data_IF_714194500209
#
_entry.id   IF_714194500209
#
_cell.length_a   1.000
_cell.length_b   1.000
_cell.length_c   1.000
_cell.angle_alpha   90.00
_cell.angle_beta   90.00
_cell.angle_gamma   90.00
#
_symmetry.space_group_name_H-M   'P 1'
#
loop_
_entity.id
_entity.type
_entity.pdbx_description
1 polymer ?
#
# COMPACT_ATOMS: atom_id res chain seq x y z
N UNK A 1 -15.80 0.90 -22.68
CA UNK A 1 -15.41 -0.04 -23.65
C UNK A 1 -14.69 -0.73 -24.49
N UNK A 2 -13.47 0.46 -24.80
CA UNK A 2 -12.26 0.73 -25.50
C UNK A 2 -11.77 -0.69 -25.05
N UNK A 3 -11.03 -1.10 -23.40
CA UNK A 3 -10.09 -1.71 -22.99
C UNK A 3 -11.48 -3.49 -23.00
N UNK A 4 -12.32 -3.29 -22.76
CA UNK A 4 -13.09 -4.75 -22.49
C UNK A 4 -13.05 -5.09 -24.27
N UNK A 5 -13.23 -4.53 -25.10
CA UNK A 5 -13.35 -4.69 -26.44
C UNK A 5 -12.29 -4.80 -27.38
N UNK A 6 -11.54 -4.06 -27.09
CA UNK A 6 -9.92 -3.67 -27.83
C UNK A 6 -8.73 -4.52 -27.62
N UNK A 7 -8.72 -4.20 -25.86
CA UNK A 7 -7.73 -4.74 -25.36
C UNK A 7 -7.57 -5.69 -25.20
N UNK A 8 -9.18 -6.41 -23.83
CA UNK A 8 -9.03 -7.66 -23.86
C UNK A 8 -9.97 -8.74 -24.57
N UNK A 9 -10.52 -7.75 -25.54
CA UNK A 9 -10.83 -8.39 -26.97
C UNK A 9 -12.31 -9.80 -26.38
N UNK A 10 -12.91 -9.03 -25.42
CA UNK A 10 -14.14 -9.79 -24.90
C UNK A 10 -15.36 -10.31 -25.66
N UNK A 11 -16.19 -11.23 -25.77
CA UNK A 11 -17.48 -11.15 -26.25
C UNK A 11 -18.47 -11.01 -25.30
N UNK A 12 -20.06 -11.02 -26.26
CA UNK A 12 -20.84 -11.55 -25.02
C UNK A 12 -20.82 -12.91 -25.26
N UNK A 13 -21.18 -13.12 -23.36
CA UNK A 13 -21.04 -14.47 -22.84
C UNK A 13 -19.86 -14.46 -22.07
N UNK A 14 -18.87 -13.60 -22.23
CA UNK A 14 -17.57 -13.64 -21.40
C UNK A 14 -17.93 -13.33 -20.22
N UNK A 15 -17.81 -13.83 -19.18
CA UNK A 15 -17.36 -13.53 -17.54
C UNK A 15 -16.77 -12.45 -17.52
N UNK A 16 -16.92 -11.33 -16.69
CA UNK A 16 -16.47 -10.33 -15.46
C UNK A 16 -15.95 -9.94 -14.91
N UNK A 17 -15.13 -9.30 -13.66
CA UNK A 17 -15.91 -9.36 -12.53
C UNK A 17 -15.68 -7.76 -11.96
N UNK A 18 -16.80 -7.03 -11.07
CA UNK A 18 -16.65 -6.06 -11.02
C UNK A 18 -16.56 -5.33 -9.81
N UNK A 19 -15.62 -4.95 -9.31
CA UNK A 19 -15.89 -4.45 -7.72
C UNK A 19 -16.88 -2.97 -7.93
N UNK A 20 -17.61 -2.86 -6.55
CA UNK A 20 -17.83 -1.50 -6.12
C UNK A 20 -16.90 -0.66 -5.52
N UNK A 21 -16.00 -0.99 -5.33
CA UNK A 21 -14.69 -0.43 -4.91
C UNK A 21 -14.50 -0.18 -3.44
N UNK A 22 -15.62 -1.17 -2.45
CA UNK A 22 -15.42 -0.88 -1.28
C UNK A 22 -15.85 -2.24 -0.65
N UNK A 23 -16.51 -3.52 -0.84
CA UNK A 23 -16.80 -4.68 -0.30
C UNK A 23 -17.95 -5.94 -0.56
N UNK A 24 -18.23 -5.53 -2.01
CA UNK A 24 -18.84 -6.44 -3.04
C UNK A 24 -18.14 -5.91 -4.37
N UNK A 25 -17.96 -7.58 -4.94
CA UNK A 25 -17.67 -7.78 -6.20
C UNK A 25 -18.62 -8.42 -7.07
N UNK A 26 -19.20 -8.14 -7.93
CA UNK A 26 -19.97 -8.91 -8.57
C UNK A 26 -19.61 -9.59 -9.99
N UNK A 27 -19.50 -11.02 -9.97
CA UNK A 27 -19.50 -11.87 -11.01
C UNK A 27 -20.73 -11.23 -12.16
N UNK A 28 -20.52 -11.41 -13.64
CA UNK A 28 -21.18 -10.61 -14.68
C UNK A 28 -20.91 -11.30 -15.97
N UNK A 29 -21.87 -11.54 -16.67
CA UNK A 29 -22.14 -11.78 -17.98
C UNK A 29 -22.01 -10.50 -19.22
N UNK A 30 -21.58 -10.30 -19.79
CA UNK A 30 -21.81 -9.49 -21.35
C UNK A 30 -22.53 -9.75 -21.80
N UNK A 31 -23.22 -9.07 -21.80
CA UNK A 31 -24.98 -9.13 -23.15
C UNK A 31 -24.37 -7.95 -23.84
N UNK A 32 -24.14 -6.87 -24.27
CA UNK A 32 -24.72 -5.72 -25.51
C UNK A 32 -23.11 -4.73 -24.73
N UNK A 33 -22.90 -4.54 -26.06
CA UNK A 33 -22.43 -3.26 -25.94
C UNK A 33 -22.25 -1.91 -27.06
N UNK A 34 -22.66 -1.05 -26.27
CA UNK A 34 -22.92 0.39 -27.47
C UNK A 34 -21.03 1.03 -27.88
N UNK A 35 -21.20 2.16 -28.34
CA UNK A 35 -20.03 2.62 -28.13
C UNK A 35 -19.34 2.95 -26.88
N UNK A 36 -20.01 3.43 -26.26
CA UNK A 36 -19.93 4.62 -24.78
C UNK A 36 -19.76 3.77 -24.10
N UNK A 37 -21.19 2.36 -23.82
CA UNK A 37 -21.44 1.49 -22.79
C UNK A 37 -21.69 0.24 -23.23
N UNK A 38 -21.46 -0.78 -21.64
CA UNK A 38 -21.30 -1.95 -21.64
C UNK A 38 -22.34 -2.53 -20.74
N UNK A 39 -23.62 -3.30 -21.19
CA UNK A 39 -24.83 -4.03 -20.58
C UNK A 39 -24.07 -5.57 -20.06
N UNK A 40 -24.02 -5.57 -18.74
CA UNK A 40 -23.52 -7.02 -18.42
C UNK A 40 -24.75 -7.55 -17.41
N UNK A 41 -25.16 -8.93 -17.14
CA UNK A 41 -25.80 -9.23 -16.31
C UNK A 41 -25.13 -9.23 -14.86
N UNK A 42 -25.85 -9.22 -13.55
CA UNK A 42 -24.89 -9.79 -12.59
C UNK A 42 -25.46 -11.36 -12.61
N UNK A 43 -25.02 -12.26 -12.40
CA UNK A 43 -24.87 -13.62 -11.89
C UNK A 43 -24.61 -14.28 -10.71
N UNK A 44 -23.85 -12.94 -9.97
CA UNK A 44 -23.43 -13.69 -8.58
C UNK A 44 -22.95 -12.14 -7.91
N UNK A 45 -23.05 -12.35 -6.37
CA UNK A 45 -22.31 -10.93 -5.71
C UNK A 45 -22.08 -12.07 -4.82
N UNK A 46 -20.54 -11.26 -4.17
CA UNK A 46 -20.11 -11.56 -3.07
C UNK A 46 -19.18 -10.38 -2.02
N UNK A 47 -18.73 -11.09 -1.34
CA UNK A 47 -18.10 -9.82 -0.53
C UNK A 47 -16.15 -10.42 -1.18
N UNK A 48 -15.82 -9.33 -1.02
CA UNK A 48 -14.65 -9.33 -1.60
C UNK A 48 -13.35 -9.77 -0.68
N UNK A 49 -12.93 -11.15 -1.39
CA UNK A 49 -11.92 -11.90 -0.92
C UNK A 49 -10.53 -12.04 -1.01
N UNK A 50 -10.16 -10.64 -1.69
CA UNK A 50 -8.98 -10.39 -1.86
C UNK A 50 -8.04 -9.39 -1.41
N UNK A 51 -8.81 -8.51 -0.23
CA UNK A 51 -8.98 -7.58 0.62
C UNK A 51 -8.44 -7.91 1.90
N UNK A 52 -7.28 -7.48 2.46
CA UNK A 52 -6.93 -7.30 3.57
C UNK A 52 -8.42 -7.20 4.75
N UNK A 53 -8.47 -7.92 6.16
CA UNK A 53 -9.35 -7.36 7.01
C UNK A 53 -9.13 -6.32 8.05
N UNK A 54 -7.69 -5.70 7.65
CA UNK A 54 -7.24 -4.57 8.33
C UNK A 54 -7.10 -3.85 6.92
N UNK A 55 -6.68 -2.41 7.29
CA UNK A 55 -6.30 -0.86 6.35
C UNK A 55 -4.77 -0.55 6.84
N UNK A 56 -3.54 -1.27 5.88
CA UNK A 56 -2.87 -0.66 6.34
C UNK A 56 -2.24 0.07 5.52
N UNK A 57 -1.50 0.84 5.65
CA UNK A 57 -1.01 2.08 5.25
C UNK A 57 -0.08 2.45 5.61
N UNK A 58 1.36 2.77 4.37
CA UNK A 58 2.72 2.39 4.11
C UNK A 58 2.82 3.89 3.79
N UNK A 59 3.76 4.35 4.85
CA UNK A 59 4.34 5.79 4.89
C UNK A 59 5.71 5.68 4.53
N UNK A 60 6.38 5.99 3.20
CA UNK A 60 7.18 5.40 2.43
C UNK A 60 8.27 7.12 2.63
N UNK A 61 9.53 6.87 3.11
CA UNK A 61 10.97 7.87 3.32
C UNK A 61 10.79 8.16 1.64
N UNK A 62 11.10 9.17 1.11
CA UNK A 62 10.84 9.26 -0.41
C UNK A 62 12.70 8.96 -0.86
N UNK A 63 12.27 7.70 -1.71
CA UNK A 63 13.97 6.85 -2.02
C UNK A 63 14.08 7.59 -3.45
N UNK A 64 15.57 7.26 -3.97
CA UNK A 64 16.10 7.98 -5.16
C UNK A 64 15.46 7.01 -6.23
N UNK A 65 15.79 8.07 -7.21
CA UNK A 65 15.33 7.33 -8.48
C UNK A 65 13.76 6.86 -9.09
N UNK A 66 13.65 5.41 -9.73
CA UNK A 66 12.31 5.01 -9.60
C UNK A 66 11.74 3.69 -8.83
N UNK A 67 12.35 3.92 -7.41
CA UNK A 67 12.46 2.93 -6.58
C UNK A 67 11.16 2.55 -6.47
N UNK A 68 10.65 3.99 -6.06
CA UNK A 68 8.87 4.38 -5.64
C UNK A 68 8.21 3.40 -6.27
N UNK A 69 8.38 3.47 -7.55
CA UNK A 69 7.51 2.81 -8.73
C UNK A 69 7.36 1.16 -8.37
N UNK A 70 8.62 0.70 -8.04
CA UNK A 70 8.43 -0.59 -6.68
C UNK A 70 7.93 -0.87 -6.37
N UNK A 71 7.83 0.42 -4.98
CA UNK A 71 7.52 0.54 -4.03
C UNK A 71 6.18 -0.30 -4.39
N UNK A 72 5.54 1.15 -4.92
CA UNK A 72 3.64 1.02 -5.44
C UNK A 72 3.60 -0.52 -5.53
N UNK A 73 3.81 -0.92 -6.89
CA UNK A 73 3.96 -1.73 -7.33
C UNK A 73 3.34 -3.29 -6.48
N UNK A 74 4.95 -3.19 -5.35
CA UNK A 74 4.91 -4.36 -4.82
C UNK A 74 3.86 -4.59 -3.11
N UNK A 75 3.72 -3.38 -2.82
CA UNK A 75 3.09 -2.92 -1.92
C UNK A 75 1.27 -3.10 -1.68
N UNK A 76 1.18 -2.55 -3.50
CA UNK A 76 -0.40 -3.12 -3.56
C UNK A 76 -0.55 -4.18 -4.02
N UNK A 77 0.24 -5.23 -4.42
CA UNK A 77 0.06 -6.91 -4.06
C UNK A 77 0.09 -7.11 -3.04
N UNK A 78 0.83 -6.90 -2.20
CA UNK A 78 0.66 -7.56 -0.53
C UNK A 78 -0.23 -7.30 0.06
N UNK A 79 -1.33 -6.14 -0.18
CA UNK A 79 -2.46 -5.76 0.35
C UNK A 79 -2.28 -4.02 1.00
N UNK A 80 -1.65 -3.30 0.93
CA UNK A 80 -1.76 -2.44 1.43
C UNK A 80 -2.77 -1.79 0.32
N UNK A 81 -3.37 -0.51 1.86
CA UNK A 81 -4.76 -0.19 1.21
C UNK A 81 -4.22 1.68 1.23
N UNK A 82 -2.92 2.41 1.51
CA UNK A 82 -2.51 3.54 0.87
C UNK A 82 -1.18 3.75 1.47
N UNK A 83 -0.66 4.45 0.83
CA UNK A 83 0.63 4.48 0.66
C UNK A 83 0.94 6.43 0.54
N UNK A 84 1.51 7.12 1.90
CA UNK A 84 1.93 8.03 1.60
C UNK A 84 3.42 8.42 1.84
N UNK A 85 3.63 8.91 0.55
CA UNK A 85 4.93 8.97 0.44
C UNK A 85 5.76 10.23 1.44
N UNK A 86 6.63 10.26 2.07
CA UNK A 86 6.51 11.39 3.34
C UNK A 86 8.30 11.51 3.07
N UNK A 87 8.80 13.04 3.26
CA UNK A 87 9.60 14.12 2.95
C UNK A 87 10.42 14.14 4.09
N UNK A 88 11.87 13.16 4.56
CA UNK A 88 12.42 12.71 5.83
C UNK A 88 13.87 14.05 5.63
N UNK A 89 14.14 14.08 6.72
CA UNK A 89 15.68 14.71 6.93
C UNK A 89 16.69 13.89 5.91
N UNK A 90 16.74 12.91 5.95
CA UNK A 90 17.76 12.42 5.05
C UNK A 90 17.13 11.89 3.95
N UNK A 91 16.08 12.33 3.26
CA UNK A 91 15.88 12.07 1.89
C UNK A 91 16.57 13.19 1.01
N UNK A 92 17.56 12.39 0.10
CA UNK A 92 18.06 12.67 -0.85
C UNK A 92 17.30 13.57 -1.96
N UNK A 93 16.17 12.86 -1.79
CA UNK A 93 15.36 13.62 -3.10
C UNK A 93 14.22 15.03 -2.76
N UNK A 94 14.01 16.09 -3.10
CA UNK A 94 13.76 17.56 -2.51
C UNK A 94 12.60 17.25 -4.15
N UNK A 95 11.59 17.45 -3.62
CA UNK A 95 10.51 18.01 -4.88
C UNK A 95 9.47 18.94 -4.51
N UNK A 96 9.66 19.95 -5.53
CA UNK A 96 8.72 20.88 -5.45
C UNK A 96 7.20 20.69 -5.60
N UNK A 97 6.00 21.21 -5.37
CA UNK A 97 4.58 20.72 -5.43
C UNK A 97 4.08 20.65 -6.85
N UNK A 98 4.81 21.32 -8.01
CA UNK A 98 5.05 20.57 -9.40
C UNK A 98 5.36 19.15 -9.87
N UNK A 99 6.71 19.11 -9.17
CA UNK A 99 7.28 17.69 -9.52
C UNK A 99 6.41 16.80 -8.76
N UNK A 100 6.10 17.20 -7.23
CA UNK A 100 5.41 16.02 -6.67
C UNK A 100 3.65 15.59 -7.48
N UNK A 101 3.32 17.04 -7.60
CA UNK A 101 1.73 16.26 -8.15
C UNK A 101 2.06 15.21 -9.65
N UNK A 102 2.98 15.55 -10.55
CA UNK A 102 3.37 14.79 -11.69
C UNK A 102 3.49 13.50 -10.98
N UNK A 103 4.59 13.16 -10.01
CA UNK A 103 4.84 11.59 -9.58
C UNK A 103 3.73 10.83 -9.22
N UNK A 104 3.04 11.65 -8.09
CA UNK A 104 1.55 11.13 -7.63
C UNK A 104 0.83 10.34 -8.00
N UNK A 105 0.45 11.56 -9.39
CA UNK A 105 -0.21 10.91 -10.53
C UNK A 105 0.28 10.03 -11.65
N UNK A 106 1.99 9.96 -11.28
CA UNK A 106 2.27 8.50 -12.10
C UNK A 106 2.17 6.78 -11.11
N UNK A 107 1.87 7.24 -9.82
CA UNK A 107 2.51 6.66 -8.94
C UNK A 107 1.13 6.01 -8.86
N UNK A 108 -0.12 6.78 -8.98
CA UNK A 108 -1.65 6.23 -8.73
C UNK A 108 -2.14 5.76 -10.10
N UNK A 109 -1.62 5.41 -11.25
CA UNK A 109 -1.12 4.75 -12.42
C UNK A 109 -1.02 3.68 -11.86
N UNK A 110 0.19 3.43 -11.78
CA UNK A 110 1.05 2.34 -11.33
C UNK A 110 0.08 1.23 -10.14
N UNK A 111 -0.30 2.13 -9.52
CA UNK A 111 -1.24 1.58 -8.24
C UNK A 111 -2.46 0.60 -8.99
N UNK A 112 -3.20 1.43 -9.95
CA UNK A 112 -4.60 1.28 -10.42
C UNK A 112 -3.90 -0.37 -11.50
N UNK A 113 -3.04 -0.21 -11.74
CA UNK A 113 -1.95 -1.45 -13.23
C UNK A 113 -1.56 -2.82 -11.93
N UNK A 114 -1.13 -2.56 -10.82
CA UNK A 114 -0.90 -3.78 -10.14
C UNK A 114 -1.98 -4.21 -9.29
N UNK A 115 -3.18 -3.20 -8.80
CA UNK A 115 -4.49 -3.77 -8.12
C UNK A 115 -5.37 -4.61 -9.06
N UNK A 116 -4.89 -4.40 -10.50
CA UNK A 116 -5.94 -4.60 -11.71
C UNK A 116 -4.63 -6.06 -11.51
N UNK A 117 -3.92 -6.17 -11.83
CA UNK A 117 -3.03 -7.83 -12.48
C UNK A 117 -3.34 -8.30 -10.84
N UNK A 118 -3.06 -7.79 -10.04
CA UNK A 118 -3.42 -8.48 -8.91
C UNK A 118 -5.21 -9.07 -8.52
N UNK A 119 -6.03 -8.66 -8.88
CA UNK A 119 -7.04 -8.71 -8.77
C UNK A 119 -7.79 -8.14 -7.60
N UNK A 120 -7.20 -7.29 -7.10
CA UNK A 120 -7.73 -6.46 -6.39
C UNK A 120 -8.98 -5.53 -6.34
N UNK A 121 -10.10 -5.67 -5.11
CA UNK A 121 -11.63 -5.31 -5.47
C UNK A 121 -11.24 -3.78 -5.29
N UNK A 122 -10.72 -3.38 -4.37
CA UNK A 122 -10.22 -2.22 -4.05
C UNK A 122 -8.82 -1.21 -4.68
N UNK A 123 -8.79 0.09 -5.59
CA UNK A 123 -7.56 0.47 -5.46
C UNK A 123 -6.84 1.70 -4.43
N UNK A 124 -6.09 0.78 -3.92
CA UNK A 124 -5.45 1.49 -3.08
C UNK A 124 -4.80 3.24 -3.36
N UNK A 125 -4.87 3.98 -2.38
CA UNK A 125 -4.98 5.24 -2.35
C UNK A 125 -3.53 5.45 -2.34
N UNK A 126 -2.68 6.40 -3.73
CA UNK A 126 -1.31 7.12 -3.29
C UNK A 126 -1.86 8.20 -3.21
N UNK A 127 -1.35 9.07 -1.94
CA UNK A 127 -1.70 10.48 -1.75
C UNK A 127 -0.58 11.22 -1.77
N UNK A 128 -0.76 12.68 -1.65
CA UNK A 128 0.10 13.76 -1.80
C UNK A 128 1.12 13.47 -0.91
N UNK A 129 2.39 14.35 -1.45
CA UNK A 129 3.85 14.07 -0.77
C UNK A 129 3.70 14.78 0.53
N UNK A 130 3.86 14.12 2.06
CA UNK A 130 3.78 14.79 3.48
C UNK A 130 5.11 15.31 3.66
N UNK A 131 5.29 16.46 4.66
CA UNK A 131 6.78 16.38 5.84
C UNK A 131 6.57 15.26 6.69
N UNK A 132 7.23 15.07 7.54
CA UNK A 132 7.71 14.35 8.24
C UNK A 132 6.45 14.93 9.68
N UNK A 133 6.56 15.97 9.98
CA UNK A 133 5.78 16.42 10.83
C UNK A 133 4.55 16.24 10.97
N UNK A 134 3.97 16.10 9.25
CA UNK A 134 2.38 16.13 9.40
C UNK A 134 1.92 14.83 9.45
N UNK A 135 2.93 13.69 8.77
CA UNK A 135 2.68 12.25 9.01
C UNK A 135 2.74 12.03 10.49
N UNK A 136 3.45 12.13 10.99
CA UNK A 136 3.75 12.14 12.75
C UNK A 136 2.34 12.29 13.65
N UNK A 137 1.32 13.21 12.85
CA UNK A 137 -0.12 13.64 13.54
C UNK A 137 -1.15 12.40 12.96
N UNK A 138 -0.65 12.07 11.92
CA UNK A 138 -1.59 10.77 11.45
C UNK A 138 -0.77 9.98 11.67
N UNK A 139 0.09 9.34 12.28
CA UNK A 139 0.29 8.13 12.55
C UNK A 139 -0.50 7.86 14.34
N UNK A 140 -0.67 9.26 15.23
CA UNK A 140 -1.25 9.59 16.33
C UNK A 140 -2.86 8.66 16.45
N UNK A 141 -3.53 8.71 14.97
CA UNK A 141 -4.85 8.24 15.08
C UNK A 141 -4.64 6.49 14.18
N UNK A 142 -3.57 6.07 14.16
CA UNK A 142 -3.37 4.82 13.43
C UNK A 142 -3.24 3.75 15.21
N UNK A 143 -3.87 2.76 14.97
CA UNK A 143 -3.85 1.71 16.13
C UNK A 143 -2.66 1.20 16.23
N UNK A 144 -2.27 0.80 15.46
CA UNK A 144 -1.09 0.07 15.58
C UNK A 144 0.14 0.38 14.26
N UNK A 145 1.45 1.03 14.55
CA UNK A 145 2.16 1.53 14.14
C UNK A 145 3.59 1.00 14.49
N UNK A 146 4.38 0.07 13.27
CA UNK A 146 5.71 -0.20 12.72
C UNK A 146 6.26 0.80 12.48
N UNK A 147 7.47 0.41 13.38
CA UNK A 147 8.63 1.27 12.73
C UNK A 147 10.38 0.49 12.25
N UNK A 148 9.85 0.04 11.65
CA UNK A 148 11.95 -0.80 11.24
C UNK A 148 13.07 -0.28 11.00
N UNK A 149 13.98 -0.32 12.11
CA UNK A 149 14.73 0.70 12.64
C UNK A 149 15.79 -0.35 12.75
N UNK A 150 17.08 -0.20 11.97
CA UNK A 150 18.27 -1.20 12.28
C UNK A 150 19.23 -1.35 13.51
N UNK A 151 19.01 -0.42 14.30
CA UNK A 151 19.19 -0.08 15.39
C UNK A 151 18.51 -1.29 16.39
N UNK A 152 17.02 -1.11 15.99
CA UNK A 152 15.71 -1.99 17.21
C UNK A 152 16.63 -3.21 17.00
N UNK A 153 16.63 -4.15 18.28
CA UNK A 153 17.70 -5.55 18.85
C UNK A 153 16.08 -6.46 19.13
N UNK A 154 16.46 -8.00 19.23
CA UNK A 154 15.92 -8.60 19.26
C UNK A 154 14.72 -9.03 18.30
N UNK A 155 15.29 -10.21 17.51
CA UNK A 155 14.06 -10.66 16.50
C UNK A 155 12.88 -10.77 16.97
N UNK A 156 12.96 -11.66 18.51
CA UNK A 156 11.72 -12.77 18.99
C UNK A 156 10.68 -11.14 19.65
N UNK A 157 11.05 -10.24 20.17
CA UNK A 157 10.56 -8.77 19.96
C UNK A 157 9.42 -8.42 19.34
N UNK A 158 10.35 -8.64 17.66
CA UNK A 158 9.62 -8.27 16.85
C UNK A 158 8.46 -9.19 16.08
N UNK A 159 8.38 -10.51 16.59
CA UNK A 159 8.07 -11.20 16.02
C UNK A 159 6.51 -11.26 16.73
N UNK A 160 6.74 -11.24 18.34
CA UNK A 160 5.65 -10.89 19.23
C UNK A 160 4.94 -9.61 19.05
N UNK A 161 5.72 -8.66 18.41
CA UNK A 161 4.85 -7.47 18.00
C UNK A 161 4.41 -7.41 17.21
N UNK A 162 4.63 -8.30 15.82
CA UNK A 162 4.05 -8.95 14.85
C UNK A 162 2.68 -9.12 15.27
N UNK A 163 2.58 -10.54 16.01
CA UNK A 163 1.35 -11.47 16.57
C UNK A 163 0.24 -10.66 16.85
N UNK A 164 0.93 -8.97 17.77
CA UNK A 164 -0.24 -8.50 17.79
C UNK A 164 -0.62 -7.26 16.67
N UNK A 165 -0.74 -7.66 15.66
CA UNK A 165 -1.11 -7.07 14.45
C UNK A 165 -2.75 -7.47 14.49
N UNK A 166 -2.65 -9.11 14.45
CA UNK A 166 -3.79 -10.01 14.65
C UNK A 166 -5.25 -9.37 15.04
N UNK A 167 -6.52 -8.73 14.84
CA UNK A 167 -7.71 -8.17 15.18
C UNK A 167 -7.56 -6.52 15.51
N UNK A 168 -6.42 -5.49 14.67
CA UNK A 168 -6.35 -4.69 14.35
C UNK A 168 -7.26 -4.38 13.12
N UNK A 169 -7.69 -2.72 13.60
CA UNK A 169 -8.45 -2.19 12.39
C UNK A 169 -7.31 -1.39 11.43
N UNK A 170 -6.58 -0.79 11.70
CA UNK A 170 -5.55 0.20 11.28
C UNK A 170 -4.41 -0.25 12.17
N UNK A 171 -3.53 -0.67 10.59
CA UNK A 171 -2.16 -0.81 10.64
C UNK A 171 -0.85 0.67 9.87
N UNK A 172 -0.23 1.31 10.47
CA UNK A 172 0.94 1.79 10.01
C UNK A 172 2.02 1.52 10.16
N UNK A 173 2.78 1.60 8.79
CA UNK A 173 4.47 1.33 8.74
C UNK A 173 5.40 2.29 7.77
N UNK A 174 6.09 2.56 9.09
CA UNK A 174 7.08 3.55 8.14
C UNK A 174 8.20 3.28 7.95
N UNK A 175 8.78 3.76 6.69
CA UNK A 175 9.87 3.14 6.14
C UNK A 175 10.91 4.23 6.08
N UNK A 176 12.00 4.64 6.47
CA UNK A 176 13.30 5.41 6.04
C UNK A 176 13.48 5.41 4.70
N UNK A 177 14.38 6.83 4.01
CA UNK A 177 15.06 6.87 2.86
C UNK A 177 16.49 5.68 3.15
N UNK A 178 16.81 5.66 1.81
CA UNK A 178 17.89 4.78 1.96
C UNK A 178 19.43 5.43 2.71
N UNK A 179 18.71 6.98 3.22
CA UNK A 179 19.72 7.19 4.31
C UNK A 179 19.13 6.76 5.94
N UNK A 180 18.35 5.77 6.13
CA UNK A 180 17.44 5.67 7.28
C UNK A 180 16.76 7.11 7.86
N UNK A 181 16.50 6.95 9.32
CA UNK A 181 15.87 7.81 10.02
C UNK A 181 17.23 8.47 10.95
N UNK A 182 16.78 9.91 10.96
CA UNK A 182 18.07 10.66 11.98
C UNK A 182 16.99 10.25 13.78
N UNK A 183 18.00 10.18 14.48
CA UNK A 183 17.85 9.92 15.73
C UNK A 183 16.43 10.52 16.71
N UNK A 184 16.49 11.94 16.25
CA UNK A 184 15.29 12.94 16.57
C UNK A 184 13.86 12.09 15.75
N UNK A 185 14.07 11.66 14.46
CA UNK A 185 12.69 11.34 14.16
C UNK A 185 12.37 9.92 14.95
N UNK A 186 12.88 8.86 15.05
CA UNK A 186 12.50 7.50 16.11
C UNK A 186 12.30 7.80 17.11
N UNK A 187 12.87 9.29 17.83
CA UNK A 187 12.39 9.54 19.24
C UNK A 187 10.96 10.16 19.25
N UNK A 188 10.49 11.03 18.41
CA UNK A 188 9.17 11.72 18.14
C UNK A 188 8.10 10.22 17.36
N UNK A 189 8.59 9.63 16.44
CA UNK A 189 8.03 8.35 16.48
C UNK A 189 7.60 7.25 17.46
N UNK A 190 8.45 7.30 18.36
CA UNK A 190 8.01 6.38 19.97
C UNK A 190 7.16 6.65 20.67
N UNK A 191 7.67 8.64 20.65
CA UNK A 191 6.73 9.59 21.02
C UNK A 191 4.82 9.50 21.01
N UNK A 192 4.86 9.29 19.32
CA UNK A 192 3.56 9.19 18.72
C UNK A 192 2.94 7.66 18.67
N UNK A 193 3.38 6.77 19.92
CA UNK A 193 3.15 5.22 19.77
C UNK A 193 4.03 4.08 19.12
N UNK A 194 4.11 4.93 17.82
CA UNK A 194 5.18 3.86 16.73
C UNK A 194 6.44 3.01 17.75
N UNK A 195 6.52 1.54 17.42
CA UNK A 195 7.06 0.39 17.69
C UNK A 195 8.19 -0.02 17.02
N UNK A 196 9.42 0.28 17.49
CA UNK A 196 10.23 -0.12 16.56
C UNK A 196 10.52 -1.53 16.27
N UNK A 197 11.18 -1.96 15.25
CA UNK A 197 10.75 -3.09 14.79
C UNK A 197 12.07 -3.70 13.91
N UNK A 198 12.94 -4.98 14.92
CA UNK A 198 14.33 -5.67 13.94
C UNK A 198 13.61 -6.39 12.62
N UNK A 199 14.16 -6.17 11.59
CA UNK A 199 13.67 -7.31 10.16
C UNK A 199 15.40 -7.83 10.24
N UNK A 200 15.87 -8.48 11.14
CA UNK A 200 17.16 -9.22 11.39
C UNK A 200 18.14 -8.72 11.17
N UNK A 201 19.40 -9.62 11.15
CA UNK A 201 20.60 -9.47 11.34
C UNK A 201 21.39 -7.94 10.11
N UNK A 202 20.45 -8.07 8.92
CA UNK A 202 21.29 -7.73 6.81
C UNK A 202 19.92 -6.43 7.51
N UNK A 203 21.11 -5.25 6.77
CA UNK A 203 20.40 -4.28 6.61
C UNK A 203 19.56 -4.18 5.56
N UNK A 204 18.98 -4.02 5.30
CA UNK A 204 17.47 -4.17 4.16
C UNK A 204 17.75 -2.76 3.27
N UNK A 205 17.44 -2.68 2.12
CA UNK A 205 17.30 -1.25 1.51
C UNK A 205 15.84 -1.23 1.62
N UNK A 206 15.83 0.38 1.61
CA UNK A 206 13.85 0.85 2.06
C UNK A 206 13.04 0.12 0.98
N UNK A 207 13.28 0.13 -0.10
CA UNK A 207 12.05 -0.80 -1.13
C UNK A 207 11.50 -2.41 -0.70
N UNK A 208 12.91 -2.78 0.01
CA UNK A 208 13.18 -4.18 0.61
C UNK A 208 12.45 -4.12 2.21
N UNK A 209 12.52 -3.33 3.04
CA UNK A 209 12.43 -3.22 4.37
C UNK A 209 10.51 -3.36 4.07
N UNK A 210 10.20 -2.25 3.52
CA UNK A 210 8.33 -2.05 3.44
C UNK A 210 8.23 -2.94 2.53
N UNK A 211 8.69 -3.84 1.72
CA UNK A 211 7.74 -5.36 1.50
C UNK A 211 8.25 -6.52 2.13
N UNK A 212 9.01 -6.86 3.00
CA UNK A 212 8.81 -7.84 3.62
C UNK A 212 8.00 -7.24 5.03
N UNK A 213 8.51 -6.34 5.97
CA UNK A 213 7.31 -6.12 6.64
C UNK A 213 5.92 -6.45 6.39
N UNK A 214 4.72 -6.03 5.12
CA UNK A 214 4.09 -5.57 4.44
C UNK A 214 3.91 -7.35 3.99
N UNK A 215 4.68 -8.55 3.57
CA UNK A 215 4.50 -9.89 3.34
C UNK A 215 4.28 -10.61 4.92
N UNK A 216 4.89 -10.23 5.63
CA UNK A 216 4.75 -10.51 7.10
C UNK A 216 3.59 -10.35 7.86
N UNK A 217 2.96 -9.38 7.54
CA UNK A 217 2.01 -9.04 8.32
C UNK A 217 0.82 -9.38 7.25
N UNK A 218 0.67 -9.72 6.17
CA UNK A 218 -0.32 -10.37 5.33
C UNK A 218 -0.31 -12.10 5.47
N UNK A 219 1.15 -12.46 5.88
CA UNK A 219 1.18 -13.92 6.08
C UNK A 219 0.29 -14.00 7.66
N UNK A 220 0.33 -12.54 8.39
CA UNK A 220 -0.14 -13.39 9.77
C UNK A 220 -1.14 -12.97 9.70
N UNK A 221 -2.04 -12.16 8.87
CA UNK A 221 -3.48 -12.00 9.23
C UNK A 221 -4.34 -12.68 7.94
N UNK A 222 -3.58 -12.73 7.49
CA UNK A 222 -4.68 -14.20 6.31
C UNK A 222 -4.71 -15.11 6.54
N UNK A 223 -6.06 -15.50 7.56
CA UNK A 223 -5.98 -17.06 7.70
C UNK A 223 -6.60 -18.06 6.93
#
# INVERSE_FOLDING_TARGET
>A
VNHIKNVLRMKTGDKVYLSNGSDLEYECSLLEWTDDTILAKIEDVHGMETELPVKITLYQGLPKGDKMEMIVQKAVELGVAEIVPVAMKRCVVKLDAKKAAKKVSRWNTIALSAAKQAKRGIIPEFREVRNFKDSLEEVKDTEFMLVPYEEAKGMQASKELISQAKGKKSIGIIIGPEGGFEKEEIEQLKAAGGQTMSLGKRILRTETAGMTVLSILMFTIEE
#
